data_IF_320913183878
#
_entry.id   IF_320913183878
#
_cell.length_a   1.000
_cell.length_b   1.000
_cell.length_c   1.000
_cell.angle_alpha   90.00
_cell.angle_beta   90.00
_cell.angle_gamma   90.00
#
_symmetry.space_group_name_H-M   'P 1'
#
loop_
_entity.id
_entity.type
_entity.pdbx_description
1 polymer ?
#
# COMPACT_ATOMS: atom_id res chain seq x y z
N UNK A 1 13.28 -39.26 -21.92
CA UNK A 1 12.45 -38.93 -20.25
C UNK A 1 12.77 -38.15 -19.42
N UNK A 2 12.65 -36.80 -19.88
CA UNK A 2 12.64 -35.74 -18.50
C UNK A 2 12.01 -35.33 -18.19
N UNK A 3 11.45 -35.80 -16.72
CA UNK A 3 10.19 -35.56 -15.64
C UNK A 3 10.36 -34.11 -15.72
N UNK A 4 9.64 -33.46 -15.83
CA UNK A 4 9.40 -31.74 -15.62
C UNK A 4 8.76 -31.82 -14.49
N UNK A 5 9.06 -31.58 -13.43
CA UNK A 5 8.80 -31.31 -12.47
C UNK A 5 8.52 -29.97 -12.01
N UNK A 6 7.01 -29.67 -12.07
CA UNK A 6 6.51 -28.38 -12.16
C UNK A 6 5.94 -28.14 -10.45
N UNK A 7 6.83 -27.87 -9.87
CA UNK A 7 6.61 -27.61 -8.08
C UNK A 7 5.57 -26.51 -8.09
N UNK A 8 4.39 -26.33 -8.27
CA UNK A 8 3.18 -25.48 -7.76
C UNK A 8 3.49 -24.80 -6.30
N UNK A 9 3.68 -23.40 -6.76
CA UNK A 9 3.93 -22.69 -5.81
C UNK A 9 2.58 -22.68 -4.87
N UNK A 10 2.61 -22.82 -3.43
CA UNK A 10 1.53 -22.80 -2.55
C UNK A 10 0.67 -21.42 -2.44
N UNK A 11 0.00 -20.99 -3.01
CA UNK A 11 -0.76 -19.54 -3.75
C UNK A 11 -1.34 -19.31 -2.00
N UNK A 12 -1.43 -19.74 -1.08
CA UNK A 12 -2.00 -19.49 -0.06
C UNK A 12 -1.99 -20.21 1.33
N UNK A 13 -1.22 -19.17 2.17
CA UNK A 13 -1.39 -19.46 3.28
C UNK A 13 -2.03 -18.38 4.11
N UNK A 14 -3.44 -18.84 4.72
CA UNK A 14 -4.17 -17.77 5.57
C UNK A 14 -3.52 -17.55 6.71
N UNK A 15 -2.71 -16.02 6.91
CA UNK A 15 -2.61 -15.63 8.16
C UNK A 15 -3.38 -15.33 8.77
N UNK A 16 -3.38 -15.22 10.33
CA UNK A 16 -4.93 -14.46 11.04
C UNK A 16 -4.11 -13.51 11.28
N UNK A 17 -3.63 -12.49 10.83
CA UNK A 17 -2.96 -11.29 11.14
C UNK A 17 -2.50 -10.74 9.51
N UNK A 18 -3.42 -10.63 8.93
CA UNK A 18 -3.53 -9.90 7.34
C UNK A 18 -2.48 -10.45 6.66
N UNK A 19 -2.57 -10.93 5.35
CA UNK A 19 -0.94 -10.79 4.57
C UNK A 19 0.21 -10.04 5.14
N UNK A 20 1.21 -11.13 4.96
CA UNK A 20 2.30 -9.36 5.46
C UNK A 20 2.62 -9.11 4.04
N UNK A 21 2.44 -8.49 3.67
CA UNK A 21 2.95 -7.29 2.10
C UNK A 21 3.95 -7.78 2.11
N UNK A 22 5.17 -8.44 2.40
CA UNK A 22 6.49 -8.27 1.94
C UNK A 22 7.03 -9.65 2.31
N UNK A 23 6.32 -10.75 2.29
CA UNK A 23 6.36 -12.20 2.57
C UNK A 23 6.91 -12.40 1.59
N UNK A 24 8.38 -12.98 1.57
CA UNK A 24 9.22 -13.51 0.52
C UNK A 24 9.03 -13.74 -0.78
N UNK A 25 8.07 -12.35 -1.52
CA UNK A 25 7.58 -12.98 -2.90
C UNK A 25 8.46 -11.60 -3.27
N UNK A 26 9.70 -12.19 -4.17
CA UNK A 26 10.91 -11.31 -5.00
C UNK A 26 10.10 -10.63 -6.26
N UNK A 27 8.62 -10.90 -6.60
CA UNK A 27 8.42 -9.93 -7.38
C UNK A 27 7.41 -8.38 -6.95
N UNK A 28 7.50 -8.60 -5.43
CA UNK A 28 7.06 -7.31 -4.55
C UNK A 28 8.45 -6.77 -3.79
N UNK A 29 9.21 -7.49 -3.85
CA UNK A 29 10.46 -7.17 -2.74
C UNK A 29 12.07 -7.06 -3.35
N UNK A 30 12.25 -7.93 -4.41
CA UNK A 30 13.00 -8.14 -5.36
C UNK A 30 13.74 -9.19 -4.31
N UNK A 31 15.69 -8.82 -4.67
CA UNK A 31 16.50 -9.73 -3.76
C UNK A 31 16.20 -9.60 -2.64
N UNK A 32 15.66 -8.65 -2.01
CA UNK A 32 15.32 -8.04 -0.30
C UNK A 32 14.42 -8.84 0.05
N UNK A 33 13.73 -9.79 -0.57
CA UNK A 33 12.58 -10.26 0.63
C UNK A 33 12.72 -10.94 1.53
N UNK A 34 14.09 -11.29 2.37
CA UNK A 34 13.91 -12.27 3.20
C UNK A 34 14.30 -10.71 3.89
N UNK A 35 14.49 -9.62 3.85
CA UNK A 35 14.82 -8.89 4.89
C UNK A 35 13.36 -8.13 5.51
N UNK A 36 12.07 -9.15 4.57
CA UNK A 36 10.60 -8.75 5.07
C UNK A 36 10.62 -9.19 6.25
N UNK A 37 10.17 -9.12 7.65
CA UNK A 37 9.96 -9.58 8.62
C UNK A 37 9.07 -9.68 9.42
N UNK A 38 7.82 -10.58 9.37
CA UNK A 38 6.90 -10.11 10.72
C UNK A 38 6.88 -10.53 11.59
N UNK A 39 6.37 -9.46 12.39
CA UNK A 39 6.21 -8.97 13.82
C UNK A 39 5.03 -9.71 14.13
N UNK A 40 5.06 -10.45 15.80
CA UNK A 40 3.90 -11.29 16.40
C UNK A 40 3.84 -10.35 17.59
N UNK A 41 2.28 -9.66 17.61
CA UNK A 41 2.07 -9.11 18.51
C UNK A 41 1.55 -9.89 19.67
N UNK A 42 1.69 -10.89 19.76
CA UNK A 42 1.38 -11.93 20.95
C UNK A 42 3.06 -12.31 21.74
N UNK A 43 3.81 -12.39 20.92
CA UNK A 43 5.09 -13.12 20.90
C UNK A 43 5.98 -11.99 21.80
N UNK A 44 6.67 -12.12 22.85
CA UNK A 44 7.45 -11.10 23.36
C UNK A 44 8.72 -10.84 23.04
N UNK A 45 9.18 -12.01 22.66
CA UNK A 45 10.45 -11.60 22.02
C UNK A 45 10.10 -10.90 20.30
N UNK A 46 9.36 -11.55 19.56
CA UNK A 46 9.07 -10.22 18.95
C UNK A 46 8.92 -9.11 18.92
N UNK A 47 8.20 -8.68 20.34
CA UNK A 47 7.43 -7.19 20.10
C UNK A 47 9.11 -6.83 20.85
N UNK A 48 10.01 -7.02 21.47
CA UNK A 48 11.16 -6.95 22.11
C UNK A 48 12.28 -6.59 20.15
N UNK A 49 12.59 -7.56 19.27
CA UNK A 49 12.84 -6.84 17.80
C UNK A 49 12.31 -5.66 17.60
N UNK A 50 10.70 -6.09 17.73
CA UNK A 50 9.55 -4.60 16.64
C UNK A 50 10.23 -3.23 17.60
N UNK A 51 10.65 -3.09 19.13
CA UNK A 51 11.26 -1.72 19.37
C UNK A 51 12.22 -1.70 18.69
N UNK A 52 12.97 -2.71 18.94
CA UNK A 52 14.74 -2.15 18.46
C UNK A 52 14.78 -1.93 17.09
N UNK A 53 13.60 -2.35 16.17
CA UNK A 53 13.12 -2.08 14.62
C UNK A 53 12.74 -0.71 14.74
N UNK A 54 11.81 -0.44 15.63
CA UNK A 54 11.26 0.79 15.55
C UNK A 54 12.30 1.77 15.94
N UNK A 55 13.25 1.77 17.18
CA UNK A 55 14.13 2.57 17.54
C UNK A 55 15.18 3.19 16.35
N UNK A 56 15.48 1.62 16.05
CA UNK A 56 16.31 1.98 14.51
C UNK A 56 16.35 3.10 13.21
N UNK A 57 14.85 2.53 13.12
CA UNK A 57 13.95 3.13 12.36
C UNK A 57 13.69 4.84 12.74
N UNK A 58 13.67 5.34 13.72
CA UNK A 58 13.69 6.65 14.20
C UNK A 58 14.87 7.35 13.72
N UNK A 59 15.94 6.70 14.03
CA UNK A 59 17.15 7.02 13.69
C UNK A 59 17.66 7.58 12.14
N UNK A 60 16.94 6.73 11.46
CA UNK A 60 17.09 6.56 10.02
C UNK A 60 16.35 6.48 9.08
N UNK A 61 15.04 7.94 9.46
CA UNK A 61 14.25 8.64 8.23
C UNK A 61 14.60 9.37 7.83
N UNK A 62 15.69 10.02 7.99
CA UNK A 62 15.84 11.20 6.93
C UNK A 62 16.94 10.57 5.78
N UNK A 63 16.81 10.27 4.72
CA UNK A 63 17.90 10.32 4.11
C UNK A 63 18.23 9.13 2.99
N UNK A 64 17.17 8.37 2.39
CA UNK A 64 17.14 7.37 1.40
C UNK A 64 17.02 6.14 2.09
N UNK A 65 16.58 5.74 3.15
CA UNK A 65 16.18 4.53 3.44
C UNK A 65 15.40 3.98 2.27
N UNK A 66 15.54 2.65 2.23
CA UNK A 66 14.99 1.85 1.00
C UNK A 66 13.17 1.42 1.49
N UNK A 67 12.48 1.47 0.59
CA UNK A 67 11.25 1.47 1.22
C UNK A 67 10.70 0.46 1.78
N UNK A 68 11.36 -0.76 1.38
CA UNK A 68 11.32 -2.04 2.40
C UNK A 68 11.51 -2.27 4.05
N UNK A 69 12.69 -1.28 4.22
CA UNK A 69 13.12 -0.83 5.78
C UNK A 69 12.06 -0.01 6.53
N UNK A 70 11.59 1.04 5.39
CA UNK A 70 10.39 1.71 5.93
C UNK A 70 9.14 0.97 5.93
N UNK A 71 9.13 -0.26 5.41
CA UNK A 71 7.44 -0.88 5.49
C UNK A 71 7.78 -1.82 6.50
N UNK A 72 9.07 -2.32 7.04
CA UNK A 72 9.67 -3.37 8.45
C UNK A 72 9.69 -2.05 9.19
N UNK A 73 9.65 -0.50 9.53
CA UNK A 73 10.02 0.06 10.01
C UNK A 73 8.02 0.44 10.70
N UNK A 74 6.98 -0.16 9.84
CA UNK A 74 5.89 0.36 9.77
C UNK A 74 5.08 -0.83 10.40
N UNK A 75 5.60 -1.84 9.98
CA UNK A 75 4.99 -3.01 10.63
C UNK A 75 5.58 -3.64 12.38
N UNK A 76 6.82 -2.28 12.50
CA UNK A 76 7.22 -2.84 13.66
C UNK A 76 6.55 -1.97 14.88
N UNK A 77 5.99 -0.36 14.15
CA UNK A 77 5.45 0.04 15.14
C UNK A 77 3.73 -0.09 15.01
N UNK A 78 3.19 -0.92 14.09
CA UNK A 78 1.68 -1.55 14.39
C UNK A 78 1.77 -2.71 15.24
N UNK A 79 2.81 -3.63 15.02
CA UNK A 79 3.23 -4.85 16.46
C UNK A 79 3.75 -4.27 17.44
N UNK A 80 4.26 -3.73 18.10
CA UNK A 80 4.13 -2.71 19.24
C UNK A 80 2.81 -2.72 19.69
N UNK A 81 1.95 -1.43 18.90
CA UNK A 81 0.68 -1.14 19.52
C UNK A 81 -0.67 -2.38 19.67
N UNK A 82 -0.34 -3.05 18.71
CA UNK A 82 -0.74 -3.79 18.57
C UNK A 82 -0.96 -4.76 20.22
N UNK A 83 0.45 -5.00 20.72
CA UNK A 83 1.07 -5.92 21.53
C UNK A 83 0.80 -5.77 22.42
N UNK A 84 1.05 -4.08 23.04
CA UNK A 84 1.23 -3.49 24.23
C UNK A 84 -0.37 -2.40 24.58
N UNK A 85 -1.32 -2.44 23.26
CA UNK A 85 -2.70 -1.34 23.28
C UNK A 85 -2.61 -0.31 24.08
N UNK A 86 -1.38 0.35 23.23
CA UNK A 86 -1.10 1.80 23.75
C UNK A 86 -0.29 2.09 22.68
N UNK A 87 -0.28 3.24 22.24
CA UNK A 87 1.05 4.37 21.55
C UNK A 87 2.19 5.22 22.43
N UNK A 88 1.00 5.34 23.41
CA UNK A 88 2.41 5.93 24.65
C UNK A 88 3.24 4.69 25.27
N UNK A 89 2.79 3.58 25.93
CA UNK A 89 3.15 2.37 26.14
C UNK A 89 4.37 1.50 24.94
N UNK A 90 3.50 1.87 23.67
CA UNK A 90 4.72 1.17 22.32
C UNK A 90 5.94 2.25 22.64
N UNK A 91 5.85 4.25 22.73
CA UNK A 91 6.98 4.27 22.26
C UNK A 91 7.82 4.46 23.55
N UNK A 92 7.14 4.12 25.02
CA UNK A 92 8.31 4.14 26.18
C UNK A 92 9.12 2.90 26.15
N UNK A 93 8.14 1.79 25.40
CA UNK A 93 9.24 0.54 25.13
C UNK A 93 10.04 0.62 23.76
N UNK A 94 9.94 1.11 22.89
CA UNK A 94 10.86 1.84 21.76
C UNK A 94 12.03 2.32 22.50
N UNK A 95 11.84 3.49 23.36
CA UNK A 95 13.38 3.84 23.57
C UNK A 95 13.23 5.79 23.31
N UNK A 96 14.12 6.07 23.98
CA UNK A 96 14.44 7.52 23.72
C UNK A 96 15.05 7.38 22.01
N UNK A 97 14.00 9.20 21.83
CA UNK A 97 14.00 9.12 20.28
C UNK A 97 13.30 8.82 19.94
N UNK A 98 12.02 8.17 20.07
CA UNK A 98 10.63 8.08 19.73
C UNK A 98 9.85 8.56 20.56
N UNK A 99 8.98 9.30 19.46
CA UNK A 99 7.31 10.04 20.07
C UNK A 99 6.09 9.14 19.54
N UNK A 100 5.10 9.31 20.04
CA UNK A 100 4.02 9.24 19.64
C UNK A 100 3.36 9.46 18.50
N UNK A 101 3.98 10.56 18.02
CA UNK A 101 3.33 11.01 16.60
C UNK A 101 3.93 10.13 15.93
N UNK A 102 5.28 9.41 15.55
CA UNK A 102 5.92 9.02 15.13
C UNK A 102 5.20 7.91 14.77
N UNK A 103 4.99 6.39 15.96
CA UNK A 103 4.63 5.46 16.44
C UNK A 103 2.75 5.37 15.41
N UNK A 104 2.76 6.48 16.13
CA UNK A 104 0.71 6.29 15.03
C UNK A 104 0.95 6.65 13.77
N UNK A 105 2.00 7.38 13.20
CA UNK A 105 1.71 7.74 11.43
C UNK A 105 2.32 6.54 10.83
N UNK A 106 3.53 5.86 11.67
CA UNK A 106 3.95 4.99 10.65
C UNK A 106 2.78 3.50 10.48
N UNK A 107 2.34 3.11 11.98
CA UNK A 107 1.28 2.06 12.52
C UNK A 107 -0.14 2.38 11.15
N UNK A 108 -0.31 3.30 11.02
CA UNK A 108 -1.41 3.73 10.05
C UNK A 108 -1.06 3.34 8.20
N UNK A 109 0.93 3.36 8.14
CA UNK A 109 1.02 3.03 6.92
C UNK A 109 0.71 1.32 6.52
N UNK A 110 1.29 1.02 7.86
CA UNK A 110 1.16 -0.70 7.96
C UNK A 110 -1.01 -1.07 7.83
N UNK A 111 -1.13 -0.51 8.05
CA UNK A 111 -2.74 -0.65 8.08
C UNK A 111 -3.18 -0.39 6.49
N UNK A 112 -2.24 0.40 5.82
CA UNK A 112 -2.73 0.45 4.27
C UNK A 112 -3.06 -0.91 3.48
N UNK A 113 -4.08 -0.84 2.89
CA UNK A 113 -4.60 -2.36 2.54
C UNK A 113 -3.39 -2.83 1.15
N UNK A 114 -3.16 -4.29 1.31
CA UNK A 114 -2.09 -5.19 0.47
C UNK A 114 -1.89 -4.62 -0.43
N UNK A 115 -3.17 -3.73 -1.46
CA UNK A 115 -2.59 -3.54 -3.42
C UNK A 115 -2.30 -1.94 -3.00
N UNK A 116 -2.08 -0.98 -1.86
CA UNK A 116 -1.40 -0.32 -1.79
C UNK A 116 -0.37 -0.21 -1.39
N UNK A 117 0.11 -0.98 -0.09
CA UNK A 117 1.27 -1.55 -0.10
C UNK A 117 2.43 -1.90 -1.07
N UNK A 118 1.91 -2.71 -1.96
CA UNK A 118 2.68 -3.75 -2.83
C UNK A 118 3.17 -2.57 -3.68
N UNK A 119 2.04 -1.44 -3.85
CA UNK A 119 2.91 -0.12 -4.42
C UNK A 119 4.12 0.67 -4.01
N UNK A 120 3.99 0.45 -2.72
CA UNK A 120 4.89 1.27 -1.86
C UNK A 120 6.40 0.25 -1.52
N UNK A 121 6.36 -0.92 -1.84
CA UNK A 121 7.24 -1.61 -1.63
C UNK A 121 8.36 -1.92 -2.94
N UNK A 122 7.39 -1.57 -4.36
CA UNK A 122 7.93 -0.89 -5.38
C UNK A 122 8.48 -0.36 -5.72
N UNK A 123 7.95 1.06 -4.98
CA UNK A 123 8.72 2.19 -4.71
C UNK A 123 7.70 3.06 -5.97
N UNK A 124 6.38 2.57 -5.90
CA UNK A 124 5.85 3.39 -7.66
C UNK A 124 4.85 4.71 -6.65
N UNK A 125 4.67 3.92 -5.15
CA UNK A 125 4.12 5.26 -4.33
C UNK A 125 5.42 5.44 -3.06
N UNK A 126 5.71 6.73 -3.07
CA UNK A 126 7.03 6.85 -2.12
C UNK A 126 6.55 6.69 -0.44
N UNK A 127 7.04 6.06 0.18
CA UNK A 127 6.77 6.11 1.93
C UNK A 127 6.24 7.32 2.64
N UNK A 128 6.64 8.52 2.05
CA UNK A 128 6.49 9.59 2.40
C UNK A 128 5.01 10.20 2.08
N UNK A 129 4.50 9.47 0.82
CA UNK A 129 2.97 9.71 0.40
C UNK A 129 1.76 9.09 1.19
N UNK A 130 2.56 7.41 0.65
CA UNK A 130 1.91 6.67 1.99
C UNK A 130 0.96 7.11 2.98
N UNK A 131 2.05 7.69 4.04
CA UNK A 131 1.41 8.59 5.29
C UNK A 131 0.84 9.35 4.98
N UNK A 132 0.42 10.00 3.92
CA UNK A 132 -0.88 10.68 3.94
C UNK A 132 -2.23 9.79 3.25
N UNK A 133 -2.10 8.88 2.49
CA UNK A 133 -3.19 8.23 2.06
C UNK A 133 -3.65 7.54 3.06
N UNK A 134 -2.33 6.79 4.15
CA UNK A 134 -3.15 6.64 5.48
C UNK A 134 -3.59 6.90 6.26
N UNK A 135 -3.56 8.60 6.21
CA UNK A 135 -4.98 9.61 6.93
C UNK A 135 -6.45 9.58 6.47
N UNK A 136 -6.21 9.36 5.16
CA UNK A 136 -7.76 9.07 4.36
C UNK A 136 -8.19 7.78 4.95
N UNK A 137 -9.86 7.34 4.90
CA UNK A 137 -10.57 6.26 5.71
C UNK A 137 -11.19 5.76 4.40
N UNK A 138 -11.47 4.55 4.51
CA UNK A 138 -12.68 3.54 3.14
C UNK A 138 -11.99 3.85 1.93
N UNK A 139 -12.88 3.97 1.21
CA UNK A 139 -12.94 3.94 -0.52
C UNK A 139 -11.90 5.23 -1.01
N UNK A 140 -12.08 6.01 -0.28
CA UNK A 140 -11.00 7.77 -0.59
C UNK A 140 -10.23 7.12 -0.60
N UNK A 141 -9.72 6.22 0.13
CA UNK A 141 -8.29 6.00 0.35
C UNK A 141 -7.31 5.28 -0.62
N UNK A 142 -7.93 4.11 -1.20
CA UNK A 142 -8.12 3.38 -2.82
C UNK A 142 -7.92 4.48 -3.57
N UNK A 143 -9.04 5.50 -4.05
CA UNK A 143 -9.46 6.40 -5.28
C UNK A 143 -8.13 7.34 -5.16
N UNK A 144 -7.44 7.66 -3.71
CA UNK A 144 -6.25 8.41 -3.88
C UNK A 144 -4.94 8.15 -3.88
N UNK A 145 -4.92 6.59 -3.76
CA UNK A 145 -3.54 5.62 -3.69
C UNK A 145 -3.74 5.60 -5.60
N UNK A 146 -4.99 5.51 -6.00
CA UNK A 146 -4.85 5.28 -7.94
C UNK A 146 -4.34 6.13 -8.56
N UNK A 147 -5.02 7.55 -7.63
CA UNK A 147 -4.61 8.74 -8.45
C UNK A 147 -3.07 9.32 -8.19
N UNK A 148 -2.75 8.64 -7.41
CA UNK A 148 -1.25 9.05 -7.49
C UNK A 148 -0.70 8.43 -8.53
N UNK A 149 -0.83 7.02 -8.92
CA UNK A 149 -0.20 6.41 -9.59
C UNK A 149 -0.32 6.91 -10.94
N UNK A 150 -1.88 6.92 -11.34
CA UNK A 150 -1.92 7.57 -12.29
C UNK A 150 -1.60 8.92 -13.03
N UNK A 151 -1.69 9.74 -12.04
CA UNK A 151 -1.33 11.03 -12.23
C UNK A 151 0.20 11.69 -11.62
N UNK A 152 1.16 10.72 -11.42
CA UNK A 152 2.41 11.32 -10.87
C UNK A 152 2.10 12.28 -10.16
N UNK A 153 0.91 12.56 -8.72
CA UNK A 153 1.06 13.35 -7.92
C UNK A 153 2.40 13.75 -6.95
N UNK A 154 2.22 14.85 -6.60
CA UNK A 154 3.52 14.66 -5.52
C UNK A 154 3.18 14.87 -4.24
N UNK A 155 4.06 14.79 -3.10
CA UNK A 155 3.81 15.00 -1.99
C UNK A 155 3.20 15.72 -1.36
N UNK A 156 2.72 16.89 -2.00
CA UNK A 156 2.29 18.36 -1.27
C UNK A 156 0.82 18.09 -1.72
N UNK A 157 0.71 17.96 -3.14
CA UNK A 157 -0.26 17.76 -3.53
C UNK A 157 -1.50 16.64 -2.70
N UNK A 158 -1.03 15.08 -2.27
CA UNK A 158 -1.59 14.62 -2.12
C UNK A 158 -1.37 14.86 -0.20
N UNK A 159 -0.57 15.63 -0.11
CA UNK A 159 -1.04 16.27 1.33
C UNK A 159 -2.27 17.02 1.58
N UNK A 160 -2.14 17.87 0.39
CA UNK A 160 -3.09 18.66 0.61
C UNK A 160 -4.92 18.09 0.19
N UNK A 161 -4.77 17.62 -0.64
CA UNK A 161 -5.97 16.15 -0.51
C UNK A 161 -6.17 15.47 0.53
N UNK A 162 -5.73 15.04 0.62
CA UNK A 162 -5.72 14.37 2.04
C UNK A 162 -6.11 15.32 3.47
N UNK A 163 -5.61 16.47 3.29
CA UNK A 163 -6.61 17.38 4.33
C UNK A 163 -7.59 17.68 4.01
N UNK A 164 -8.12 18.02 2.88
CA UNK A 164 -9.44 18.53 2.09
C UNK A 164 -10.36 17.24 2.17
N UNK A 165 -9.90 15.80 2.24
CA UNK A 165 -10.81 14.97 2.13
C UNK A 165 -11.13 14.33 3.78
N UNK A 166 -10.41 14.43 4.73
CA UNK A 166 -10.33 14.79 6.09
C UNK A 166 -11.36 15.80 6.84
N UNK A 167 -11.32 16.84 5.76
CA UNK A 167 -12.58 17.93 6.15
C UNK A 167 -13.79 17.79 5.50
N UNK A 168 -14.12 16.38 5.01
CA UNK A 168 -15.17 16.56 4.24
C UNK A 168 -15.42 16.52 2.93
N UNK A 169 -14.39 16.70 2.09
CA UNK A 169 -14.65 16.85 0.66
C UNK A 169 -14.65 15.81 0.10
N UNK A 170 -14.97 15.39 -1.12
CA UNK A 170 -15.07 13.99 -2.12
C UNK A 170 -13.50 13.70 -2.19
N UNK A 171 -12.72 12.94 -2.56
CA UNK A 171 -11.57 12.35 -3.10
C UNK A 171 -11.65 13.13 -4.95
N UNK A 172 -12.80 13.05 -5.23
CA UNK A 172 -13.26 12.98 -7.03
C UNK A 172 -13.14 14.34 -7.02
N UNK A 173 -14.14 15.55 -5.85
CA UNK A 173 -14.19 16.61 -5.91
C UNK A 173 -12.65 17.82 -5.57
N UNK A 174 -12.13 16.62 -4.99
CA UNK A 174 -11.01 17.77 -4.93
C UNK A 174 -9.47 17.26 -5.49
N UNK A 175 -9.64 16.03 -6.77
CA UNK A 175 -8.94 16.26 -7.85
C UNK A 175 -9.59 17.14 -8.86
N UNK A 176 -10.61 17.06 -9.14
CA UNK A 176 -11.69 18.17 -10.50
C UNK A 176 -10.98 19.37 -9.66
N UNK A 177 -10.97 19.90 -8.81
CA UNK A 177 -10.20 21.20 -8.31
C UNK A 177 -8.64 21.42 -8.81
N UNK A 178 -8.58 20.24 -9.20
CA UNK A 178 -7.02 20.52 -10.02
C UNK A 178 -6.59 20.16 -11.15
N UNK A 179 -8.07 19.72 -11.82
CA UNK A 179 -7.82 19.84 -13.40
C UNK A 179 -7.61 17.98 -13.65
N UNK A 180 -7.78 17.40 -12.37
CA UNK A 180 -7.41 15.81 -12.24
C UNK A 180 -8.93 14.96 -12.52
N UNK A 181 -9.13 13.28 -13.40
CA UNK A 181 -10.60 13.06 -13.41
C UNK A 181 -10.19 11.73 -13.34
N UNK A 182 -10.70 11.28 -11.94
CA UNK A 182 -10.48 10.22 -11.38
C UNK A 182 -11.42 9.52 -12.18
N UNK A 183 -10.55 8.32 -12.28
CA UNK A 183 -10.71 7.12 -13.69
C UNK A 183 -10.23 7.08 -14.78
N UNK A 184 -9.49 8.36 -15.13
CA UNK A 184 -8.24 8.46 -16.38
C UNK A 184 -7.02 7.53 -16.26
N UNK A 185 -7.14 6.65 -16.68
CA UNK A 185 -5.78 6.05 -17.04
C UNK A 185 -5.13 5.39 -18.48
N UNK A 186 -3.68 5.68 -18.52
CA UNK A 186 -3.32 4.72 -19.68
C UNK A 186 -3.03 3.24 -19.59
N UNK A 187 -3.19 2.30 -20.14
CA UNK A 187 -3.27 0.88 -20.23
C UNK A 187 -2.81 0.91 -21.55
N UNK A 188 -1.21 -0.55 -21.67
CA UNK A 188 -0.98 -1.02 -22.95
C UNK A 188 -1.48 -2.86 -22.64
N UNK A 189 -2.15 -2.96 -23.56
CA UNK A 189 -3.23 -4.20 -23.76
C UNK A 189 -2.07 -5.17 -24.83
N UNK A 190 -2.37 -6.63 -24.52
CA UNK A 190 -1.81 -7.23 -25.83
C UNK A 190 -3.03 -6.68 -26.81
N UNK A 191 -2.00 -6.68 -27.89
CA UNK A 191 -2.37 -6.67 -29.20
C UNK A 191 -4.07 -7.20 -30.14
N UNK A 192 -4.08 -8.64 -29.56
CA UNK A 192 -5.36 -9.41 -29.60
C UNK A 192 -6.66 -8.92 -28.70
N UNK A 193 -6.32 -8.50 -27.39
CA UNK A 193 -7.04 -7.85 -26.76
C UNK A 193 -7.56 -6.28 -26.81
N UNK A 194 -6.50 -5.89 -27.11
CA UNK A 194 -7.03 -4.31 -27.22
C UNK A 194 -7.92 -4.56 -29.21
N UNK A 195 -7.35 -5.16 -29.89
CA UNK A 195 -8.03 -5.26 -30.96
C UNK A 195 -10.01 -6.45 -30.88
N UNK A 196 -10.13 -7.11 -29.94
CA UNK A 196 -11.39 -7.72 -29.21
C UNK A 196 -11.87 -6.23 -28.83
N UNK A 197 -11.64 -5.30 -27.63
CA UNK A 197 -12.17 -4.48 -26.88
C UNK A 197 -12.85 -3.25 -28.10
N UNK A 198 -12.15 -3.03 -28.86
CA UNK A 198 -12.19 -2.12 -30.00
C UNK A 198 -13.73 -2.69 -31.10
N UNK A 199 -12.94 -4.09 -31.38
CA UNK A 199 -14.37 -4.28 -32.33
C UNK A 199 -15.76 -4.49 -31.57
N UNK A 200 -15.45 -4.68 -30.52
CA UNK A 200 -17.03 -4.87 -28.97
C UNK A 200 -17.94 -3.67 -28.76
N UNK A 201 -16.81 -2.39 -28.42
CA UNK A 201 -17.27 -1.01 -28.14
C UNK A 201 -17.78 -0.82 -29.17
N UNK A 202 -17.59 -1.04 -30.34
CA UNK A 202 -18.15 -0.85 -32.05
C UNK A 202 -18.93 -1.52 -32.48
N UNK A 203 -20.15 -2.33 -32.18
CA UNK A 203 -20.61 -3.07 -32.35
C UNK A 203 -21.84 -2.80 -31.05
N UNK A 204 -21.32 -2.67 -30.64
CA UNK A 204 -22.13 -2.04 -28.97
C UNK A 204 -22.64 -0.63 -28.95
N UNK A 205 -21.84 0.19 -29.87
CA UNK A 205 -21.79 1.85 -30.11
C UNK A 205 -21.45 2.32 -28.76
N UNK A 206 -19.99 1.78 -27.68
CA UNK A 206 -19.88 2.31 -26.56
C UNK A 206 -18.41 2.48 -26.57
N UNK A 207 -18.29 3.25 -25.53
CA UNK A 207 -16.36 3.67 -25.46
C UNK A 207 -16.09 1.99 -24.94
N UNK A 208 -14.78 2.30 -25.02
CA UNK A 208 -13.76 0.95 -24.11
C UNK A 208 -13.79 1.32 -23.20
N UNK A 209 -13.95 2.40 -22.51
CA UNK A 209 -14.00 2.02 -21.36
C UNK A 209 -15.30 1.87 -20.37
N UNK A 210 -16.62 2.16 -21.34
CA UNK A 210 -17.82 1.20 -20.64
C UNK A 210 -18.14 0.30 -20.93
N UNK A 211 -17.31 0.00 -22.08
CA UNK A 211 -17.18 -1.76 -22.36
C UNK A 211 -16.55 -2.34 -21.08
N UNK A 212 -15.52 -2.02 -20.55
CA UNK A 212 -14.57 -2.93 -19.93
C UNK A 212 -15.23 -2.38 -18.38
N UNK A 213 -16.01 -1.49 -17.91
CA UNK A 213 -16.72 -1.03 -16.78
C UNK A 213 -17.91 -1.85 -16.54
N UNK A 214 -18.57 -2.16 -17.76
CA UNK A 214 -19.53 -3.11 -18.00
C UNK A 214 -19.27 -4.74 -17.81
N UNK A 215 -18.12 -5.33 -18.07
CA UNK A 215 -17.35 -6.34 -18.13
C UNK A 215 -16.78 -6.65 -16.55
N UNK A 216 -16.73 -5.46 -15.76
CA UNK A 216 -16.29 -5.55 -14.21
C UNK A 216 -17.19 -5.47 -13.29
N UNK A 217 -18.62 -5.33 -14.02
CA UNK A 217 -19.84 -5.18 -12.89
C UNK A 217 -20.09 -6.58 -12.84
N UNK A 218 -20.09 -7.04 -14.43
CA UNK A 218 -21.42 -8.54 -14.44
C UNK A 218 -20.49 -10.04 -13.95
N UNK A 219 -18.51 -9.67 -13.66
CA UNK A 219 -17.98 -10.47 -12.93
C UNK A 219 -18.30 -10.34 -11.12
N UNK A 220 -18.67 -9.53 -10.81
CA UNK A 220 -19.34 -9.19 -9.50
C UNK A 220 -20.85 -9.27 -9.08
N UNK A 221 -21.40 -9.62 -9.82
CA UNK A 221 -22.54 -10.21 -9.88
C UNK A 221 -22.94 -11.71 -9.87
#
# INVERSE_FOLDING_TARGET
MSDDGTESIPTARESPVGEPVIRGDPAVTGERAGEAVEFDPEDPESLTSAAETVRAFSQNTAGGADNVFMLRGAAACAALVRGVGSYKVATERAGDGVDVPFVRKWARVHDLPPSIRRHVARGEIAPTTAKHIARVAGEARLQLAWAVLDHDLTVREVREIASEVTDGESVEGALAAREIVLGEMTVCLPVAAYTEIRRRASLENATPGELLGDLVRTENS
#
